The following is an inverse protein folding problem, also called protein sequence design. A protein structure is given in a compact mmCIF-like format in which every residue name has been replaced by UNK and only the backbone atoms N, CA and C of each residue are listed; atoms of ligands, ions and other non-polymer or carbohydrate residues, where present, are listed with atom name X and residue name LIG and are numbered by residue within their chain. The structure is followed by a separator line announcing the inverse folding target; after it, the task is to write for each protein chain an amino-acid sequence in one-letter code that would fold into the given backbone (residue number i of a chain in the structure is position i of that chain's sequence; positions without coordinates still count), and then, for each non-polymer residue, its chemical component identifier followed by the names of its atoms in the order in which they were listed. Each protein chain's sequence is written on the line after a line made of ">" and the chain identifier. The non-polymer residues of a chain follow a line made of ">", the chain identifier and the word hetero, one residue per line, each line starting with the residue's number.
data_IF_437920217839
#
_entry.id   IF_437920217839
#
_cell.length_a   1.000
_cell.length_b   1.000
_cell.length_c   1.000
_cell.angle_alpha   90.00
_cell.angle_beta   90.00
_cell.angle_gamma   90.00
#
_symmetry.space_group_name_H-M   'P 1'
#
loop_
_entity.id
_entity.type
_entity.pdbx_description
1 polymer ?
#
# COMPACT_ATOMS: atom_id res chain seq x y z
N UNK A 1 20.69 -36.31 -14.39
CA UNK A 1 19.07 -36.23 -14.65
C UNK A 1 18.85 -35.81 -13.60
N UNK A 2 18.93 -34.89 -12.85
CA UNK A 2 17.52 -34.39 -11.53
C UNK A 2 17.32 -32.99 -11.83
N UNK A 3 17.69 -32.19 -13.06
CA UNK A 3 17.42 -30.84 -13.17
C UNK A 3 16.39 -30.62 -14.20
N UNK A 4 15.69 -31.29 -15.11
CA UNK A 4 14.25 -31.55 -16.30
C UNK A 4 13.08 -31.17 -15.12
N UNK A 5 13.60 -31.86 -13.93
CA UNK A 5 12.08 -31.87 -13.70
C UNK A 5 11.64 -30.91 -12.31
N UNK A 6 12.68 -29.73 -11.65
CA UNK A 6 12.84 -29.04 -11.48
C UNK A 6 12.69 -27.54 -12.47
N UNK A 7 12.94 -27.73 -13.73
CA UNK A 7 12.57 -26.84 -14.65
C UNK A 7 11.21 -27.12 -15.17
N UNK A 8 10.57 -28.38 -15.41
CA UNK A 8 8.95 -28.45 -15.38
C UNK A 8 7.89 -28.10 -14.39
N UNK A 9 8.59 -28.19 -13.27
CA UNK A 9 7.72 -27.82 -12.28
C UNK A 9 7.96 -26.19 -12.19
N UNK A 10 8.96 -25.72 -12.36
CA UNK A 10 9.22 -24.21 -12.37
C UNK A 10 8.15 -24.03 -13.94
N UNK A 11 8.42 -24.44 -14.99
CA UNK A 11 7.19 -23.85 -16.02
C UNK A 11 6.07 -24.36 -15.84
N UNK A 12 5.22 -25.41 -15.25
CA UNK A 12 3.71 -25.56 -14.23
C UNK A 12 3.27 -24.38 -13.55
N UNK A 13 4.33 -23.78 -12.72
CA UNK A 13 3.94 -23.01 -11.55
C UNK A 13 4.16 -21.02 -12.59
N UNK A 14 4.75 -21.07 -13.39
CA UNK A 14 4.50 -20.08 -14.62
C UNK A 14 3.26 -19.93 -15.35
N UNK A 15 2.75 -20.99 -15.70
CA UNK A 15 1.44 -21.61 -16.29
C UNK A 15 0.48 -21.22 -15.75
N UNK A 16 0.30 -21.56 -14.25
CA UNK A 16 -1.04 -21.94 -13.89
C UNK A 16 -1.04 -20.19 -12.81
N UNK A 17 0.10 -19.62 -12.68
CA UNK A 17 -0.30 -18.08 -12.60
C UNK A 17 -0.71 -17.19 -13.40
N UNK A 18 -0.53 -17.14 -14.67
CA UNK A 18 -1.16 -16.54 -15.48
C UNK A 18 -2.92 -16.17 -15.31
N UNK A 19 -4.08 -16.61 -14.78
CA UNK A 19 -5.29 -16.94 -15.26
C UNK A 19 -5.69 -16.23 -13.57
N UNK A 20 -5.03 -16.62 -12.84
CA UNK A 20 -5.34 -16.28 -11.44
C UNK A 20 -5.56 -15.15 -10.87
N UNK A 21 -4.67 -14.21 -11.24
CA UNK A 21 -3.93 -12.75 -10.82
C UNK A 21 -4.51 -11.64 -11.67
N UNK A 22 -5.81 -12.10 -12.57
CA UNK A 22 -5.96 -10.67 -13.63
C UNK A 22 -7.28 -10.37 -12.78
N UNK A 23 -7.57 -10.33 -11.70
CA UNK A 23 -8.49 -9.71 -10.86
C UNK A 23 -7.80 -8.72 -9.33
N UNK A 24 -7.17 -8.82 -9.25
CA UNK A 24 -6.35 -7.73 -8.27
C UNK A 24 -5.22 -7.45 -8.74
N UNK A 25 -5.44 -6.02 -9.09
CA UNK A 25 -5.08 -5.40 -9.24
C UNK A 25 -4.07 -4.15 -8.13
N UNK A 26 -3.37 -5.14 -7.31
CA UNK A 26 -2.66 -4.53 -5.89
C UNK A 26 -1.79 -3.78 -6.28
N UNK A 27 -2.19 -2.70 -7.44
CA UNK A 27 -1.46 -1.65 -8.02
C UNK A 27 -0.49 -0.81 -7.42
N UNK A 28 0.00 -0.82 -5.98
CA UNK A 28 1.11 -0.71 -5.55
C UNK A 28 1.17 -0.34 -4.23
N UNK A 29 3.04 -0.18 -3.40
CA UNK A 29 2.09 -0.04 -2.26
C UNK A 29 1.63 0.97 -1.51
N UNK A 30 1.22 1.64 -2.06
CA UNK A 30 0.18 2.72 -1.86
C UNK A 30 -1.07 2.35 -1.43
N UNK A 31 -1.53 0.97 -1.91
CA UNK A 31 -3.13 0.65 -1.82
C UNK A 31 -2.71 0.13 -0.28
N UNK A 32 -1.71 -0.82 0.02
CA UNK A 32 -1.48 -1.39 0.87
C UNK A 32 -1.67 -0.42 2.25
N UNK A 33 -1.25 0.78 2.31
CA UNK A 33 -1.09 1.95 3.08
C UNK A 33 -2.23 2.45 3.41
N UNK A 34 -3.28 2.17 2.23
CA UNK A 34 -4.94 3.12 2.47
C UNK A 34 -5.47 1.94 3.09
N UNK A 35 -5.51 0.08 2.52
CA UNK A 35 -5.62 -0.74 3.34
C UNK A 35 -6.16 -0.36 4.49
N UNK A 36 -4.70 -0.28 5.65
CA UNK A 36 -4.35 -0.47 6.77
C UNK A 36 -4.44 1.26 7.77
N UNK A 37 -4.75 2.04 6.26
CA UNK A 37 -5.16 3.13 7.46
C UNK A 37 -6.69 3.15 7.31
N UNK A 38 -7.74 3.10 6.19
CA UNK A 38 -8.54 2.14 6.46
C UNK A 38 -9.34 1.29 7.79
N UNK A 39 -8.44 0.29 7.85
CA UNK A 39 -8.60 -0.87 9.15
C UNK A 39 -8.42 -0.23 10.11
N UNK A 40 -7.71 0.78 10.41
CA UNK A 40 -7.25 1.03 11.95
C UNK A 40 -8.38 2.03 12.45
N UNK A 41 -8.97 2.87 11.34
CA UNK A 41 -10.35 3.98 11.25
C UNK A 41 -11.54 3.32 11.90
N UNK A 42 -11.43 1.86 11.38
CA UNK A 42 -12.32 1.44 11.68
C UNK A 42 -12.59 1.06 12.84
N UNK A 43 -11.45 0.91 14.03
CA UNK A 43 -11.44 0.68 15.05
C UNK A 43 -11.98 1.27 16.63
N UNK A 44 -12.34 1.05 17.41
CA UNK A 44 -13.07 1.83 18.23
C UNK A 44 -12.08 2.90 18.73
N UNK A 45 -11.45 2.71 18.88
CA UNK A 45 -9.64 3.83 19.03
C UNK A 45 -9.12 3.71 18.53
N UNK A 46 -9.17 4.64 17.23
CA UNK A 46 -8.18 4.74 15.87
C UNK A 46 -6.82 5.22 16.28
N UNK A 47 -5.56 4.49 16.02
CA UNK A 47 -4.43 5.69 16.50
C UNK A 47 -3.76 5.38 14.82
N UNK A 48 -3.82 6.16 14.36
CA UNK A 48 -3.03 6.12 12.85
C UNK A 48 -1.74 5.96 12.83
N UNK A 49 -1.11 6.66 14.43
CA UNK A 49 0.63 6.31 14.18
C UNK A 49 1.22 5.15 14.34
N UNK A 50 -0.11 4.06 14.60
CA UNK A 50 0.22 2.27 14.32
C UNK A 50 0.75 1.94 12.81
N UNK A 51 -0.01 2.95 11.78
CA UNK A 51 0.05 2.33 10.60
C UNK A 51 1.86 2.76 9.86
N UNK A 52 2.61 2.16 10.60
CA UNK A 52 4.13 2.48 10.35
C UNK A 52 4.45 1.68 9.00
N UNK A 53 5.68 2.47 8.64
CA UNK A 53 6.56 1.68 7.34
C UNK A 53 6.56 -0.22 7.22
N UNK A 54 6.94 -0.31 8.71
CA UNK A 54 7.02 -2.01 9.60
C UNK A 54 5.80 -2.45 9.73
N UNK A 55 4.62 -2.34 9.46
CA UNK A 55 3.88 -2.63 9.83
C UNK A 55 3.12 -2.79 8.47
N UNK A 56 3.86 -2.35 7.35
CA UNK A 56 3.04 -2.11 5.84
C UNK A 56 4.10 -3.29 5.25
N UNK A 57 5.59 -3.39 6.08
CA UNK A 57 6.68 -4.25 4.83
C UNK A 57 7.01 -3.44 4.29
N UNK A 58 7.37 -1.90 4.25
CA UNK A 58 7.74 -1.12 3.14
C UNK A 58 8.87 -0.18 3.52
N UNK A 59 9.99 -0.39 3.04
CA UNK A 59 10.80 1.17 3.01
C UNK A 59 10.56 1.97 3.26
N UNK A 60 10.72 3.08 4.28
CA UNK A 60 10.41 4.42 4.95
C UNK A 60 10.20 5.13 3.84
N UNK A 61 11.00 4.97 2.59
CA UNK A 61 11.21 6.00 1.19
C UNK A 61 9.85 5.38 0.89
N UNK A 62 9.58 4.30 0.25
CA UNK A 62 8.43 4.11 -0.42
C UNK A 62 7.23 4.37 0.83
N UNK A 63 6.72 4.29 2.02
CA UNK A 63 5.75 4.67 2.60
C UNK A 63 5.61 5.96 2.63
N UNK A 64 6.83 7.00 2.37
CA UNK A 64 6.49 8.37 2.47
C UNK A 64 6.10 8.83 1.26
N UNK A 65 6.46 8.23 0.54
CA UNK A 65 5.84 8.34 -1.25
C UNK A 65 4.74 7.96 -1.37
N UNK A 66 4.32 6.73 -0.57
CA UNK A 66 3.10 6.17 -0.65
C UNK A 66 2.09 7.08 0.21
N UNK A 67 2.27 7.42 1.28
CA UNK A 67 1.36 8.63 1.81
C UNK A 67 1.27 9.86 1.25
N UNK A 68 2.38 10.36 0.45
CA UNK A 68 2.27 11.55 -0.34
C UNK A 68 1.13 11.33 -1.38
N UNK A 69 1.20 10.50 -1.97
CA UNK A 69 0.78 10.22 -3.42
C UNK A 69 -0.66 9.76 -2.85
N UNK A 70 -1.26 9.36 -1.76
CA UNK A 70 -2.27 9.13 -1.45
C UNK A 70 -3.04 10.15 -0.90
N UNK A 71 -2.84 10.87 -0.76
CA UNK A 71 -2.37 12.45 0.11
C UNK A 71 -3.07 13.14 -1.22
N UNK A 72 -2.02 13.55 -2.13
CA UNK A 72 -2.20 14.14 -3.88
C UNK A 72 -3.61 13.13 -4.37
N UNK A 73 -3.87 12.61 -4.40
CA UNK A 73 -5.03 11.58 -4.86
C UNK A 73 -6.29 12.02 -4.27
N UNK A 74 -6.28 12.73 -2.77
CA UNK A 74 -7.29 13.18 -2.17
C UNK A 74 -8.11 12.04 -1.94
N UNK A 75 -7.37 10.53 -1.49
CA UNK A 75 -7.59 9.72 -0.53
C UNK A 75 -7.71 9.47 0.68
N UNK A 76 -6.91 10.37 1.46
CA UNK A 76 -6.19 10.39 2.72
C UNK A 76 -6.05 12.11 2.63
N UNK A 77 -6.64 12.24 3.82
CA UNK A 77 -6.28 14.13 4.39
C UNK A 77 -5.69 13.74 5.94
N UNK A 78 -5.18 14.81 6.22
CA UNK A 78 -4.60 15.71 7.30
C UNK A 78 -2.94 14.88 7.89
N UNK A 79 -1.97 14.32 6.62
CA UNK A 79 -0.82 13.91 6.81
C UNK A 79 -0.11 15.41 6.23
N UNK A 80 0.92 15.43 7.54
CA UNK A 80 1.55 16.79 7.21
C UNK A 80 2.97 15.89 6.61
N UNK A 81 3.42 16.32 5.83
CA UNK A 81 4.30 15.88 4.26
C UNK A 81 5.44 16.64 4.27
N UNK A 82 6.82 16.46 4.94
CA UNK A 82 8.00 17.46 4.96
C UNK A 82 8.81 16.72 3.63
N UNK A 83 8.80 17.64 2.62
CA UNK A 83 9.21 17.48 1.36
C UNK A 83 10.60 18.13 0.87
N UNK A 84 11.63 17.76 0.89
CA UNK A 84 13.16 18.18 0.50
C UNK A 84 13.26 19.27 -0.67
N UNK A 85 14.06 19.73 -0.69
CA UNK A 85 14.60 21.14 -2.29
C UNK A 85 14.19 20.58 -3.48
N UNK A 86 14.27 18.97 -3.38
CA UNK A 86 13.93 18.04 -4.67
C UNK A 86 12.64 17.87 -4.84
N UNK A 87 11.99 18.14 -4.22
CA UNK A 87 10.74 17.56 -3.93
C UNK A 87 10.20 15.89 -3.00
N UNK A 88 11.07 15.76 -2.96
CA UNK A 88 11.14 14.09 -2.27
C UNK A 88 10.76 14.12 -0.71
N UNK A 89 9.24 13.51 -0.69
CA UNK A 89 9.30 13.18 0.60
C UNK A 89 10.35 12.69 2.08
N UNK A 90 10.64 14.28 2.98
CA UNK A 90 12.03 13.43 3.87
C UNK A 90 11.21 13.06 5.10
N UNK A 91 9.77 13.52 5.41
CA UNK A 91 9.23 13.04 6.44
C UNK A 91 7.57 13.02 6.78
N UNK A 92 7.02 12.30 7.29
CA UNK A 92 5.18 12.26 7.08
C UNK A 92 5.10 11.82 8.57
N UNK A 93 4.18 12.65 8.89
CA UNK A 93 3.11 12.53 10.16
C UNK A 93 2.00 12.50 9.62
N UNK A 94 1.86 11.13 10.36
CA UNK A 94 0.30 10.12 9.65
C UNK A 94 -0.66 10.54 10.91
N UNK A 95 -0.30 11.09 12.41
CA UNK A 95 -1.58 11.11 13.48
C UNK A 95 -2.64 11.60 13.20
N UNK A 96 -2.83 12.78 12.29
CA UNK A 96 -3.93 13.44 11.90
C UNK A 96 -4.71 12.79 10.91
N UNK A 97 -4.36 11.75 10.28
CA UNK A 97 -4.81 11.25 9.00
C UNK A 97 -6.23 10.52 8.93
N UNK A 98 -6.79 10.64 7.85
CA UNK A 98 -8.03 10.05 7.81
C UNK A 98 -8.57 9.83 6.30
N UNK A 99 -8.76 8.62 6.48
CA UNK A 99 -9.23 7.90 4.89
C UNK A 99 -11.07 9.17 4.53
N UNK A 100 -10.38 8.98 3.25
CA UNK A 100 -11.91 10.14 2.99
C UNK A 100 -12.47 9.33 2.07
N UNK A 101 -13.97 9.52 1.95
CA UNK A 101 -14.68 9.14 1.27
C UNK A 101 -14.47 8.39 -0.22
N UNK A 102 -13.26 9.48 -1.01
CA UNK A 102 -13.04 9.14 -2.24
C UNK A 102 -12.31 7.61 -2.09
N UNK A 103 -11.43 7.54 -0.77
CA UNK A 103 -9.95 6.46 -0.68
C UNK A 103 -11.08 5.78 -0.02
N UNK A 104 -12.31 5.37 0.76
CA UNK A 104 -13.25 3.96 0.90
C UNK A 104 -13.83 3.51 -0.02
N UNK A 105 -14.00 4.54 -0.66
CA UNK A 105 -14.62 3.78 -2.77
C UNK A 105 -13.92 3.10 -3.29
N UNK A 106 -12.69 3.80 -3.23
CA UNK A 106 -11.22 3.01 -3.72
C UNK A 106 -10.81 1.70 -3.27
N UNK A 107 -11.00 1.39 -1.49
CA UNK A 107 -10.72 0.53 -1.12
C UNK A 107 -11.60 -0.79 -1.59
N UNK A 108 -12.93 -0.42 -1.60
CA UNK A 108 -14.17 -1.03 -2.00
C UNK A 108 -14.00 -1.81 -3.12
N UNK A 109 -13.54 -0.97 -4.08
CA UNK A 109 -12.94 -1.69 -5.32
C UNK A 109 -12.08 -2.73 -5.52
N UNK A 110 -11.06 -2.56 -4.79
CA UNK A 110 -9.60 -3.16 -4.31
C UNK A 110 -10.23 -4.78 -4.16
N UNK A 111 -10.83 -4.93 -3.44
CA UNK A 111 -11.61 -6.25 -2.79
C UNK A 111 -12.76 -6.84 -3.26
#
# INVERSE_FOLDING_TARGET
>A
MRSDLLLKLTKKYEQQDGDHFQKVEMTGPHDYVLMEFYKEQQQEKPDMAKVTAELVQLNETIYRIAVKKLQDKGYIEGAVITLSETGMPESVNVEQVKVTPAGIEYEQHLG
#
